data_IF_458498958454
#
_entry.id   IF_458498958454
#
_cell.length_a   1.000
_cell.length_b   1.000
_cell.length_c   1.000
_cell.angle_alpha   90.00
_cell.angle_beta   90.00
_cell.angle_gamma   90.00
#
_symmetry.space_group_name_H-M   'P 1'
#
loop_
_entity.id
_entity.type
_entity.pdbx_description
1 polymer ?
#
# COMPACT_ATOMS: atom_id res chain seq x y z
N UNK A 1 -22.53 2.48 21.47
CA UNK A 1 -21.25 2.28 21.83
C UNK A 1 -20.58 0.92 20.30
N UNK A 2 -21.39 0.03 20.31
CA UNK A 2 -21.14 -0.84 18.85
C UNK A 2 -21.36 -0.19 18.07
N UNK A 3 -22.72 0.23 17.34
CA UNK A 3 -23.31 1.00 16.45
C UNK A 3 -22.09 1.99 15.99
N UNK A 4 -21.54 2.87 16.43
CA UNK A 4 -20.61 3.88 15.93
C UNK A 4 -19.24 3.32 15.88
N UNK A 5 -19.07 1.96 16.52
CA UNK A 5 -17.90 1.32 15.85
C UNK A 5 -17.77 0.68 14.34
N UNK A 6 -18.75 0.38 14.34
CA UNK A 6 -19.28 -0.47 12.77
C UNK A 6 -19.21 0.62 12.12
N UNK A 7 -20.10 1.97 12.26
CA UNK A 7 -20.11 3.25 11.49
C UNK A 7 -18.31 3.45 10.99
N UNK A 8 -17.89 3.71 12.12
CA UNK A 8 -16.47 4.53 11.59
C UNK A 8 -15.41 3.46 10.76
N UNK A 9 -15.85 2.12 11.04
CA UNK A 9 -15.12 1.18 10.77
C UNK A 9 -15.51 0.84 8.93
N UNK A 10 -16.82 0.90 9.02
CA UNK A 10 -17.53 1.22 7.55
C UNK A 10 -16.70 2.80 6.62
N UNK A 11 -17.08 3.20 7.34
CA UNK A 11 -17.12 4.86 7.16
C UNK A 11 -15.39 4.58 6.61
N UNK A 12 -14.15 4.50 7.12
CA UNK A 12 -12.87 4.33 7.24
C UNK A 12 -12.49 2.94 5.81
N UNK A 13 -13.47 1.77 5.86
CA UNK A 13 -12.88 0.50 5.01
C UNK A 13 -13.83 0.75 3.46
N UNK A 14 -15.00 1.84 3.14
CA UNK A 14 -15.74 1.44 2.31
C UNK A 14 -14.82 2.28 0.96
N UNK A 15 -14.31 3.54 1.21
CA UNK A 15 -13.50 4.21 0.28
C UNK A 15 -12.64 3.48 -0.09
N UNK A 16 -11.72 2.95 0.36
CA UNK A 16 -10.75 2.19 0.80
C UNK A 16 -10.92 0.48 -0.38
N UNK A 17 -11.59 0.35 -0.16
CA UNK A 17 -12.25 -1.18 -1.37
C UNK A 17 -12.68 -0.51 -2.37
N UNK A 18 -14.15 0.47 -2.82
CA UNK A 18 -14.30 1.47 -4.00
C UNK A 18 -12.91 1.67 -5.26
N UNK A 19 -11.72 2.19 -4.30
CA UNK A 19 -10.85 2.47 -4.72
C UNK A 19 -9.79 1.06 -5.50
N UNK A 20 -9.70 0.16 -4.92
CA UNK A 20 -8.63 -1.23 -4.95
C UNK A 20 -9.61 -2.45 -6.02
N UNK A 21 -11.08 -2.24 -5.82
CA UNK A 21 -12.27 -2.90 -6.57
C UNK A 21 -12.23 -2.39 -7.69
N UNK A 22 -12.32 -0.93 -8.02
CA UNK A 22 -12.27 -0.34 -9.66
C UNK A 22 -11.15 -0.72 -10.30
N UNK A 23 -9.87 -0.30 -9.29
CA UNK A 23 -8.64 -0.44 -10.32
C UNK A 23 -8.43 -2.40 -10.85
N UNK A 24 -9.36 -2.86 -10.12
CA UNK A 24 -9.31 -4.69 -10.95
C UNK A 24 -7.63 -5.68 -9.81
N UNK A 25 -6.64 -4.50 -9.18
CA UNK A 25 -5.68 -4.71 -9.58
C UNK A 25 -4.91 -4.93 -7.81
N UNK A 26 -6.23 -5.57 -6.88
CA UNK A 26 -5.98 -5.79 -5.72
C UNK A 26 -5.00 -6.96 -5.69
N UNK A 27 -3.77 -6.97 -4.45
CA UNK A 27 -2.99 -8.28 -4.63
C UNK A 27 -4.35 -9.49 -4.00
N UNK A 28 -3.22 -10.44 -3.83
CA UNK A 28 -4.33 -11.76 -3.21
C UNK A 28 -4.34 -11.04 -1.52
N UNK A 29 -3.55 -10.72 -0.77
CA UNK A 29 -3.33 -10.56 0.03
C UNK A 29 -4.70 -9.07 0.50
N UNK A 30 -4.71 -8.38 -0.23
CA UNK A 30 -5.44 -7.23 -0.28
C UNK A 30 -7.34 -8.04 -0.12
N UNK A 31 -7.30 -8.93 -1.06
CA UNK A 31 -8.48 -9.72 -1.00
C UNK A 31 -8.64 -10.69 0.17
N UNK A 32 -7.59 -10.89 0.43
CA UNK A 32 -7.54 -12.11 1.69
C UNK A 32 -8.19 -10.95 2.47
N UNK A 33 -7.53 -9.94 3.18
CA UNK A 33 -7.94 -8.93 3.86
C UNK A 33 -9.29 -8.27 4.03
N UNK A 34 -9.94 -7.98 3.11
CA UNK A 34 -11.29 -7.39 2.47
C UNK A 34 -12.06 -8.69 2.84
N UNK A 35 -11.83 -9.76 2.48
CA UNK A 35 -12.91 -10.91 2.79
C UNK A 35 -12.54 -11.27 4.30
N UNK A 36 -11.95 -11.17 4.87
CA UNK A 36 -11.52 -11.59 6.56
C UNK A 36 -12.11 -10.42 7.56
N UNK A 37 -11.87 -9.23 6.80
CA UNK A 37 -12.23 -7.97 7.97
C UNK A 37 -14.07 -8.29 7.63
N UNK A 38 -14.82 -8.81 6.61
CA UNK A 38 -15.91 -8.44 6.74
C UNK A 38 -16.73 -9.48 7.40
N UNK A 39 -16.20 -10.61 7.13
CA UNK A 39 -16.56 -11.93 8.00
C UNK A 39 -16.57 -11.83 9.52
N UNK A 40 -15.13 -10.53 9.95
CA UNK A 40 -15.51 -10.67 11.16
C UNK A 40 -16.23 -10.05 11.61
N UNK A 41 -16.52 -8.70 11.25
CA UNK A 41 -17.47 -7.70 11.21
C UNK A 41 -18.83 -7.66 11.55
N UNK A 42 -18.80 -9.17 10.15
CA UNK A 42 -20.59 -9.68 10.45
C UNK A 42 -20.83 -10.58 11.73
N UNK A 43 -19.81 -11.26 11.92
CA UNK A 43 -19.95 -12.45 12.71
C UNK A 43 -19.87 -11.40 14.20
N UNK A 44 -19.33 -10.29 14.81
CA UNK A 44 -19.07 -9.64 16.18
C UNK A 44 -20.47 -8.82 15.79
N UNK A 45 -21.55 -8.32 14.91
CA UNK A 45 -22.49 -7.60 14.66
C UNK A 45 -23.63 -8.73 14.83
N UNK A 46 -23.66 -9.78 14.77
CA UNK A 46 -24.13 -11.06 14.51
C UNK A 46 -24.48 -11.26 16.40
N UNK A 47 -22.91 -11.41 17.18
CA UNK A 47 -22.84 -11.30 18.58
C UNK A 47 -23.90 -10.53 19.22
N UNK A 48 -23.31 -9.38 19.18
CA UNK A 48 -24.07 -8.50 19.94
C UNK A 48 -25.52 -8.58 19.57
N UNK A 49 -25.92 -8.86 18.60
CA UNK A 49 -27.27 -8.87 17.72
C UNK A 49 -27.93 -9.74 18.78
N UNK A 50 -27.36 -10.99 18.70
CA UNK A 50 -28.03 -12.08 19.28
C UNK A 50 -27.97 -12.10 20.63
N UNK A 51 -27.00 -11.48 21.80
CA UNK A 51 -26.62 -11.17 22.78
C UNK A 51 -28.08 -9.98 23.66
N UNK A 52 -27.68 -8.97 22.80
CA UNK A 52 -28.45 -7.63 23.14
C UNK A 52 -30.00 -7.29 22.99
N UNK A 53 -30.39 -8.32 22.12
CA UNK A 53 -31.30 -8.00 21.48
C UNK A 53 -32.60 -9.17 21.53
N UNK A 54 -33.65 -9.25 22.80
CA UNK A 54 -34.69 -10.09 23.37
C UNK A 54 -35.59 -10.67 22.26
N UNK A 55 -35.23 -9.77 21.24
CA UNK A 55 -36.61 -10.00 19.92
C UNK A 55 -35.63 -11.46 19.49
N UNK A 56 -34.80 -11.76 19.35
CA UNK A 56 -34.23 -13.21 18.47
C UNK A 56 -34.82 -13.96 18.86
N UNK A 57 -34.90 -15.29 18.54
CA UNK A 57 -35.80 -16.26 18.65
C UNK A 57 -34.68 -17.19 19.30
N UNK A 58 -35.09 -18.00 20.22
CA UNK A 58 -33.62 -18.71 21.01
C UNK A 58 -33.12 -19.55 19.75
N UNK A 59 -33.34 -20.08 19.01
CA UNK A 59 -32.27 -21.07 17.71
C UNK A 59 -30.98 -19.93 17.12
N UNK A 60 -31.51 -19.23 17.09
CA UNK A 60 -30.19 -17.69 17.21
C UNK A 60 -29.42 -17.09 17.74
N UNK A 61 -29.70 -17.35 19.51
CA UNK A 61 -29.13 -16.84 20.37
C UNK A 61 -27.43 -18.41 20.51
N UNK A 62 -26.63 -17.03 20.82
CA UNK A 62 -24.71 -17.93 21.21
C UNK A 62 -25.50 -18.22 22.46
N UNK A 63 -25.44 -20.08 22.21
CA UNK A 63 -25.32 -20.88 23.61
C UNK A 63 -24.11 -20.38 24.57
N UNK A 64 -23.04 -20.39 23.95
CA UNK A 64 -21.55 -20.19 24.35
C UNK A 64 -20.61 -19.20 24.02
N UNK A 65 -21.29 -17.97 24.88
CA UNK A 65 -20.84 -16.52 24.50
C UNK A 65 -19.42 -16.54 24.78
N UNK A 66 -18.86 -17.02 25.85
CA UNK A 66 -17.55 -17.37 26.03
C UNK A 66 -16.48 -17.45 24.79
N UNK A 67 -17.38 -18.80 24.04
CA UNK A 67 -16.34 -19.22 22.90
C UNK A 67 -16.11 -18.80 22.09
N UNK A 68 -17.63 -18.17 21.91
CA UNK A 68 -17.66 -17.31 20.49
C UNK A 68 -17.25 -15.64 20.64
N UNK A 69 -16.53 -15.51 21.55
CA UNK A 69 -15.95 -14.05 21.93
C UNK A 69 -14.31 -14.14 21.54
N UNK A 70 -13.84 -14.98 22.02
CA UNK A 70 -12.28 -16.09 21.53
C UNK A 70 -12.20 -15.95 20.50
N UNK A 71 -13.24 -17.33 19.54
CA UNK A 71 -13.17 -16.93 18.04
C UNK A 71 -13.23 -15.64 17.10
N UNK A 72 -14.18 -15.06 17.71
CA UNK A 72 -14.06 -13.54 16.94
C UNK A 72 -13.16 -12.86 17.33
N UNK A 73 -12.34 -12.51 18.25
CA UNK A 73 -11.14 -12.33 19.26
C UNK A 73 -10.19 -12.61 18.28
N UNK A 74 -9.93 -13.93 18.12
CA UNK A 74 -8.61 -14.78 17.10
C UNK A 74 -9.04 -14.19 15.91
N UNK A 75 -9.78 -14.04 15.04
CA UNK A 75 -9.87 -13.61 13.98
C UNK A 75 -10.19 -12.40 13.63
N UNK A 76 -10.48 -11.35 14.55
CA UNK A 76 -10.23 -9.88 14.58
C UNK A 76 -8.54 -9.88 14.41
N UNK A 77 -7.84 -10.23 15.38
CA UNK A 77 -6.26 -10.36 15.29
C UNK A 77 -6.01 -10.85 14.00
N UNK A 78 -6.30 -11.88 13.21
CA UNK A 78 -5.85 -12.14 11.75
C UNK A 78 -6.21 -11.29 10.68
N UNK A 79 -7.09 -10.47 10.40
CA UNK A 79 -7.52 -9.60 9.82
C UNK A 79 -6.98 -7.91 10.08
N UNK A 80 -6.94 -7.69 11.42
CA UNK A 80 -5.50 -6.34 11.59
C UNK A 80 -4.59 -6.59 10.84
N UNK A 81 -3.90 -7.93 10.93
CA UNK A 81 -2.38 -8.30 10.91
C UNK A 81 -2.32 -8.34 9.58
N UNK A 82 -3.95 -8.99 8.54
CA UNK A 82 -3.70 -8.94 7.29
C UNK A 82 -3.88 -7.01 6.56
N UNK A 83 -4.77 -6.58 7.99
CA UNK A 83 -4.63 -5.00 7.21
C UNK A 83 -3.45 -4.13 7.14
N UNK A 84 -2.34 -4.33 8.46
CA UNK A 84 -1.38 -3.66 8.71
C UNK A 84 -0.73 -4.13 7.41
N UNK A 85 -0.18 -5.87 6.97
CA UNK A 85 0.07 -5.94 5.81
C UNK A 85 -0.42 -5.15 4.76
N UNK A 86 -1.62 -5.14 4.08
CA UNK A 86 -2.14 -4.52 3.16
C UNK A 86 -1.76 -3.20 3.33
N UNK A 87 -1.90 -2.66 4.01
CA UNK A 87 -1.21 -0.90 4.48
C UNK A 87 0.07 -0.87 3.79
N UNK A 88 1.41 -1.82 4.46
CA UNK A 88 2.51 -1.82 4.08
C UNK A 88 2.77 -2.68 2.56
N UNK A 89 1.79 -3.11 2.00
CA UNK A 89 2.14 -3.17 0.56
C UNK A 89 1.50 -2.19 -0.21
N UNK A 90 0.63 -1.20 0.12
CA UNK A 90 0.13 -0.31 -0.31
C UNK A 90 1.02 1.32 -0.11
N UNK A 91 1.25 1.56 0.62
CA UNK A 91 2.13 2.64 1.20
C UNK A 91 3.62 2.08 0.98
N UNK A 92 4.60 0.85 1.37
CA UNK A 92 5.64 0.19 0.80
C UNK A 92 6.26 0.55 -0.28
N UNK A 93 5.37 1.00 -1.11
CA UNK A 93 5.66 0.86 -2.53
C UNK A 93 6.28 1.67 -3.13
N UNK A 94 7.35 2.82 -2.71
CA UNK A 94 8.21 3.04 -2.56
C UNK A 94 9.27 3.28 -1.36
N UNK A 95 10.59 1.86 -2.03
CA UNK A 95 11.68 2.22 -1.41
C UNK A 95 12.20 3.94 -1.74
N UNK A 96 12.61 4.82 -0.25
CA UNK A 96 13.10 6.76 -1.22
C UNK A 96 13.90 5.87 -2.23
N UNK A 97 13.62 6.82 -3.56
CA UNK A 97 14.68 6.27 -4.67
C UNK A 97 16.03 6.00 -4.25
N UNK A 98 16.51 5.12 -5.02
CA UNK A 98 17.71 5.29 -4.89
C UNK A 98 18.70 5.81 -5.06
N UNK A 99 19.34 7.01 -4.49
CA UNK A 99 20.03 8.09 -4.63
C UNK A 99 20.56 7.64 -6.30
N UNK A 100 20.84 8.90 -7.11
CA UNK A 100 20.48 8.52 -8.62
C UNK A 100 21.66 8.47 -8.57
N UNK A 101 21.27 6.76 -9.23
CA UNK A 101 22.93 6.64 -9.82
C UNK A 101 24.06 7.39 -9.95
N UNK A 102 25.46 6.95 -9.45
CA UNK A 102 26.58 7.41 -9.35
C UNK A 102 26.42 8.65 -11.22
N UNK A 103 26.84 9.84 -10.92
CA UNK A 103 26.52 10.61 -12.50
C UNK A 103 26.48 9.71 -13.43
N UNK A 104 25.87 9.44 -14.42
CA UNK A 104 26.17 9.12 -15.73
C UNK A 104 26.96 9.95 -17.12
N UNK A 105 28.39 9.56 -16.68
CA UNK A 105 29.37 10.65 -16.95
C UNK A 105 28.81 10.91 -18.70
N UNK A 106 28.59 12.04 -18.89
CA UNK A 106 28.56 12.36 -19.87
C UNK A 106 29.61 12.94 -20.73
N UNK A 107 30.40 12.27 -21.86
CA UNK A 107 31.71 12.41 -22.47
C UNK A 107 31.57 13.55 -23.76
N UNK A 108 32.41 14.68 -23.78
CA UNK A 108 32.21 15.19 -24.49
C UNK A 108 33.87 15.24 -25.26
N UNK A 109 33.93 14.81 -26.35
CA UNK A 109 35.46 14.99 -27.35
C UNK A 109 35.49 16.28 -28.26
N UNK A 110 36.15 16.95 -27.50
CA UNK A 110 36.96 18.37 -28.39
C UNK A 110 37.75 17.77 -29.39
N UNK A 111 38.12 17.97 -30.58
CA UNK A 111 38.98 17.70 -31.63
C UNK A 111 38.47 18.30 -32.99
N UNK A 112 39.37 18.97 -33.71
CA UNK A 112 39.03 19.70 -35.31
C UNK A 112 38.52 21.04 -34.89
N UNK A 113 38.48 21.69 -33.89
CA UNK A 113 37.67 23.20 -33.52
C UNK A 113 36.01 22.46 -33.44
N UNK A 114 35.84 21.18 -33.05
CA UNK A 114 34.56 20.93 -32.52
C UNK A 114 34.11 20.03 -31.53
N UNK A 115 33.13 19.86 -31.20
CA UNK A 115 32.61 18.61 -30.35
C UNK A 115 31.76 17.88 -30.89
N UNK A 116 32.15 16.68 -30.27
CA UNK A 116 31.31 15.71 -30.36
C UNK A 116 30.93 14.55 -29.04
N UNK A 117 29.54 14.21 -28.92
CA UNK A 117 28.49 14.94 -29.90
C UNK A 117 28.76 16.54 -29.50
N UNK A 118 28.08 16.74 -31.04
CA UNK A 118 27.60 18.90 -30.62
C UNK A 118 26.54 18.95 -29.81
N UNK A 119 25.66 18.45 -29.82
CA UNK A 119 24.29 18.91 -29.01
C UNK A 119 24.34 17.59 -27.68
N UNK A 120 24.20 17.63 -26.76
CA UNK A 120 23.76 16.62 -25.46
C UNK A 120 22.46 17.37 -24.73
N UNK A 121 21.94 16.40 -24.31
CA UNK A 121 20.70 16.50 -23.53
C UNK A 121 21.15 15.60 -22.46
N UNK A 122 21.40 16.80 -21.17
CA UNK A 122 21.59 16.23 -19.92
C UNK A 122 20.90 16.27 -18.81
N UNK A 123 20.77 15.48 -18.28
CA UNK A 123 19.46 15.21 -16.70
C UNK A 123 20.13 16.22 -15.62
N UNK A 124 19.07 17.02 -14.96
CA UNK A 124 20.27 17.64 -14.21
C UNK A 124 21.20 17.15 -12.96
N UNK A 125 22.22 17.47 -12.53
CA UNK A 125 22.87 16.47 -11.40
C UNK A 125 23.86 15.63 -12.19
N UNK A 126 24.02 15.53 -13.76
CA UNK A 126 24.83 14.43 -14.92
C UNK A 126 26.29 15.78 -14.63
N UNK A 127 27.24 14.84 -14.29
CA UNK A 127 28.85 15.40 -14.37
C UNK A 127 29.02 15.29 -15.86
N UNK A 128 29.80 16.51 -16.94
CA UNK A 128 30.47 16.30 -18.28
C UNK A 128 31.60 16.07 -17.55
N UNK A 129 32.30 15.20 -19.07
CA UNK A 129 33.80 14.73 -18.33
C UNK A 129 33.94 15.25 -19.91
N UNK A 130 34.92 16.15 -19.78
CA UNK A 130 35.14 16.93 -21.45
C UNK A 130 36.81 16.47 -21.53
N UNK A 131 36.79 15.42 -22.74
CA UNK A 131 38.01 14.64 -23.50
C UNK A 131 38.77 15.93 -24.36
N UNK A 132 39.76 16.19 -24.18
CA UNK A 132 40.91 17.01 -25.10
C UNK A 132 41.55 15.75 -26.52
N UNK A 133 40.97 16.11 -27.67
CA UNK A 133 41.86 15.30 -29.06
C UNK A 133 42.54 16.20 -29.98
N UNK A 134 43.68 17.16 -29.05
CA UNK A 134 44.70 18.12 -29.89
C UNK A 134 44.74 19.06 -29.71
N UNK A 135 45.21 19.28 -28.69
CA UNK A 135 46.05 21.16 -28.24
C UNK A 135 45.49 21.37 -27.07
N UNK A 136 45.48 22.37 -26.78
CA UNK A 136 45.64 23.62 -25.72
C UNK A 136 43.78 23.96 -25.69
N UNK A 137 43.00 23.35 -25.19
CA UNK A 137 41.38 23.82 -25.86
C UNK A 137 40.99 24.28 -24.16
N UNK A 138 40.25 25.62 -24.13
CA UNK A 138 39.43 25.54 -22.49
C UNK A 138 38.14 26.13 -23.03
N UNK A 139 37.23 25.03 -22.06
CA UNK A 139 35.90 24.98 -21.73
C UNK A 139 35.27 26.03 -21.05
#
# INVERSE_FOLDING_TARGET
MVGLNAAVIGAAMVPSFHRNFKSGTGSRVVRAHVIAGSVVELLGLYIVVSVGLDALPKRLRVGNYKRWMRVTLGAWLVAVGLGVWTYRTLNGGSAPASPPALPSSARIVVKNFGFDPAEITVPVGTDVEWADQGGRHSV
#
